data_IF_374135988203
#
_entry.id   IF_374135988203
#
_cell.length_a   1.000
_cell.length_b   1.000
_cell.length_c   1.000
_cell.angle_alpha   90.00
_cell.angle_beta   90.00
_cell.angle_gamma   90.00
#
_symmetry.space_group_name_H-M   'P 1'
#
loop_
_entity.id
_entity.type
_entity.pdbx_description
1 polymer ?
#
# COMPACT_ATOMS: atom_id res chain seq x y z
N UNK A 1 -16.26 -2.06 4.35
CA UNK A 1 -14.96 -3.16 4.26
C UNK A 1 -15.02 -4.10 3.22
N UNK A 2 -14.59 -4.25 1.94
CA UNK A 2 -14.51 -4.87 0.49
C UNK A 2 -14.45 -6.28 0.91
N UNK A 3 -14.51 -7.12 0.00
CA UNK A 3 -14.16 -8.88 0.33
C UNK A 3 -12.52 -9.46 0.12
N UNK A 4 -11.78 -8.09 -0.09
CA UNK A 4 -10.16 -8.58 -0.50
C UNK A 4 -9.64 -6.85 -0.93
N UNK A 5 -8.46 -7.39 -1.10
CA UNK A 5 -7.74 -6.39 -2.03
C UNK A 5 -8.09 -6.60 -3.77
N UNK A 6 -8.12 -5.14 -4.14
CA UNK A 6 -8.63 -5.28 -5.22
C UNK A 6 -7.61 -4.38 -6.45
N UNK A 7 -7.85 -5.20 -7.87
CA UNK A 7 -6.77 -4.78 -8.64
C UNK A 7 -7.36 -3.34 -8.92
N UNK A 8 -6.38 -2.51 -9.16
CA UNK A 8 -7.02 -0.89 -10.07
C UNK A 8 -5.76 -0.86 -11.17
N UNK A 9 -4.68 -1.20 -11.47
CA UNK A 9 -3.93 -1.06 -12.31
C UNK A 9 -3.04 -2.78 -12.18
N UNK A 10 -2.24 -2.82 -13.67
CA UNK A 10 -1.51 -3.98 -13.79
C UNK A 10 -0.77 -3.43 -12.50
N UNK A 11 -0.07 -4.25 -11.50
CA UNK A 11 0.74 -3.76 -10.60
C UNK A 11 0.59 -2.95 -9.57
N UNK A 12 -0.80 -3.01 -9.04
CA UNK A 12 -1.18 -1.91 -7.96
C UNK A 12 -2.76 -2.54 -7.84
N UNK A 13 -2.84 -2.53 -6.51
CA UNK A 13 -3.95 -2.94 -5.90
C UNK A 13 -4.21 -1.66 -4.52
N UNK A 14 -5.60 -1.64 -4.25
CA UNK A 14 -5.96 -1.24 -3.15
C UNK A 14 -6.46 -2.23 -2.05
N UNK A 15 -6.43 -2.13 -1.00
CA UNK A 15 -7.62 -2.53 0.14
C UNK A 15 -6.87 -2.08 1.50
N UNK A 16 -7.79 -2.92 2.47
CA UNK A 16 -8.42 -2.07 3.85
C UNK A 16 -6.79 -3.06 4.59
N UNK A 17 -6.85 -2.52 6.28
CA UNK A 17 -5.76 -3.03 6.72
C UNK A 17 -5.63 -4.33 7.32
N UNK A 18 -6.73 -5.54 6.91
CA UNK A 18 -6.91 -6.78 7.28
C UNK A 18 -6.21 -7.23 6.14
N UNK A 19 -6.51 -6.79 4.74
CA UNK A 19 -6.09 -7.35 3.49
C UNK A 19 -4.42 -7.51 3.68
N UNK A 20 -3.93 -5.65 3.96
CA UNK A 20 -2.42 -5.96 4.54
C UNK A 20 -1.71 -6.78 5.33
N UNK A 21 -2.59 -7.90 5.74
CA UNK A 21 -2.49 -8.85 6.96
C UNK A 21 -2.11 -10.14 5.82
N UNK A 22 -3.44 -10.23 5.11
CA UNK A 22 -3.91 -11.33 4.22
C UNK A 22 -2.31 -12.30 3.23
N UNK A 23 -1.90 -12.71 4.34
CA UNK A 23 -0.53 -13.40 3.75
C UNK A 23 -0.78 -14.58 2.47
N UNK A 24 -2.02 -15.41 2.28
CA UNK A 24 -2.62 -15.72 1.43
C UNK A 24 -3.07 -14.56 -0.10
N UNK A 25 -3.42 -13.30 0.49
CA UNK A 25 -4.01 -12.64 -1.03
C UNK A 25 -2.59 -12.15 -1.21
N UNK A 26 -1.51 -11.60 -0.50
CA UNK A 26 -0.23 -11.04 -0.44
C UNK A 26 0.45 -11.75 -1.48
N UNK A 27 0.59 -13.42 -1.05
CA UNK A 27 1.03 -14.03 -1.88
C UNK A 27 0.99 -14.39 -3.18
N UNK A 28 -0.82 -14.39 -3.76
CA UNK A 28 -1.59 -14.74 -4.60
C UNK A 28 -1.30 -13.57 -5.86
N UNK A 29 -1.53 -12.23 -5.39
CA UNK A 29 -0.96 -11.40 -5.74
C UNK A 29 0.14 -11.05 -6.16
N UNK A 30 1.46 -11.53 -5.40
CA UNK A 30 2.75 -11.29 -5.89
C UNK A 30 3.08 -10.07 -5.51
N UNK A 31 2.60 -9.34 -4.01
CA UNK A 31 2.56 -8.15 -3.30
C UNK A 31 4.15 -8.40 -2.76
N UNK A 32 5.05 -7.19 -3.27
CA UNK A 32 6.26 -6.96 -3.19
C UNK A 32 6.41 -5.67 -2.34
N UNK A 33 5.87 -4.68 -2.58
CA UNK A 33 5.50 -3.36 -2.41
C UNK A 33 4.43 -2.89 -1.13
N UNK A 34 4.37 -2.12 -0.48
CA UNK A 34 3.30 -1.98 0.62
C UNK A 34 3.42 -0.57 0.92
N UNK A 35 2.28 0.43 0.68
CA UNK A 35 2.10 1.52 1.08
C UNK A 35 0.92 1.97 1.96
N UNK A 36 1.55 2.08 2.94
CA UNK A 36 0.30 2.25 4.68
C UNK A 36 0.76 3.53 4.88
N UNK A 37 -1.05 3.93 4.88
CA UNK A 37 -1.18 5.05 5.36
C UNK A 37 -2.45 5.32 6.78
N UNK A 38 -1.97 5.49 7.64
CA UNK A 38 -2.71 5.50 8.96
C UNK A 38 -1.50 6.07 9.90
N UNK A 39 -2.80 6.26 10.91
CA UNK A 39 -1.82 6.92 12.63
C UNK A 39 -1.01 6.29 13.09
N UNK A 40 -1.03 4.64 13.05
CA UNK A 40 -0.26 3.30 12.98
C UNK A 40 0.82 2.51 12.56
N UNK A 41 0.86 3.15 11.24
CA UNK A 41 1.57 2.92 10.03
C UNK A 41 2.67 2.14 10.65
N UNK A 42 3.29 0.86 10.23
CA UNK A 42 4.34 0.27 10.66
C UNK A 42 5.05 -0.79 9.40
N UNK A 43 5.99 -1.39 9.12
CA UNK A 43 6.46 -2.68 8.66
C UNK A 43 5.79 -3.83 9.47
N UNK A 44 5.07 -4.91 8.74
CA UNK A 44 4.42 -6.16 9.39
C UNK A 44 5.05 -7.44 8.60
N UNK A 45 5.47 -7.30 7.32
CA UNK A 45 6.21 -8.45 6.98
C UNK A 45 7.75 -8.08 6.63
N UNK A 46 9.11 -8.82 6.92
CA UNK A 46 10.15 -8.82 6.50
C UNK A 46 10.87 -8.16 5.30
N UNK A 47 9.95 -9.24 4.29
CA UNK A 47 10.01 -9.76 3.04
C UNK A 47 9.71 -8.69 1.95
N UNK A 48 8.69 -7.84 2.56
CA UNK A 48 8.29 -6.71 1.96
C UNK A 48 8.61 -5.26 1.87
N UNK A 49 8.69 -4.32 0.86
CA UNK A 49 9.41 -3.00 1.07
C UNK A 49 7.99 -2.11 1.28
N UNK A 50 8.52 -0.89 2.78
CA UNK A 50 6.73 -0.28 2.46
C UNK A 50 7.45 0.98 2.99
N UNK A 51 6.65 1.80 2.26
CA UNK A 51 6.55 2.92 2.74
C UNK A 51 5.39 3.35 3.42
N UNK A 52 5.43 4.09 4.92
CA UNK A 52 4.61 4.07 6.05
C UNK A 52 4.66 5.67 5.94
N UNK A 53 3.59 5.86 6.31
CA UNK A 53 2.56 7.93 6.15
C UNK A 53 1.80 7.76 7.11
N UNK A 54 2.49 8.59 8.40
CA UNK A 54 1.35 8.61 9.25
C UNK A 54 0.32 10.12 9.11
N UNK A 55 -0.85 9.39 8.57
CA UNK A 55 -1.73 10.22 8.18
C UNK A 55 -2.70 9.85 8.91
N UNK A 56 -3.67 10.64 9.43
CA UNK A 56 -5.18 10.63 9.79
C UNK A 56 -5.88 11.03 8.99
N UNK A 57 -7.54 9.85 9.16
CA UNK A 57 -8.59 10.17 8.46
C UNK A 57 -9.51 11.64 8.63
N UNK A 58 -8.61 12.57 8.77
CA UNK A 58 -9.71 13.69 8.88
C UNK A 58 -9.58 14.78 7.35
N UNK A 59 -10.26 15.84 7.11
CA UNK A 59 -10.45 16.64 6.03
C UNK A 59 -9.22 17.77 6.49
N UNK A 60 -8.65 17.80 7.53
CA UNK A 60 -7.40 18.88 7.55
C UNK A 60 -6.31 18.00 7.42
N UNK A 61 -6.16 16.66 6.88
CA UNK A 61 -4.69 15.78 6.87
C UNK A 61 -4.73 16.39 5.06
N UNK A 62 -3.40 17.37 5.46
CA UNK A 62 -2.99 17.57 3.72
C UNK A 62 -2.40 16.33 3.33
N UNK A 63 -3.01 15.40 2.48
CA UNK A 63 -2.28 14.25 1.85
C UNK A 63 -1.52 14.51 0.30
N UNK A 64 -1.67 15.89 -0.05
CA UNK A 64 -0.90 16.50 -1.46
C UNK A 64 0.32 15.97 -0.83
N UNK A 65 1.05 16.41 0.28
CA UNK A 65 2.75 16.76 0.28
C UNK A 65 3.40 15.54 0.68
N UNK A 66 2.19 14.44 0.13
CA UNK A 66 2.97 13.27 -0.03
C UNK A 66 2.72 12.46 -1.13
N UNK A 67 2.08 13.49 -2.40
CA UNK A 67 2.38 12.93 -3.65
C UNK A 67 2.99 12.16 -4.56
N UNK A 68 4.05 13.31 -4.19
CA UNK A 68 5.10 12.85 -5.03
C UNK A 68 6.14 11.64 -4.43
N UNK A 69 6.06 11.86 -3.21
CA UNK A 69 6.59 10.16 -2.71
C UNK A 69 6.02 9.15 -2.84
N UNK A 70 4.34 8.92 -2.57
CA UNK A 70 4.05 7.50 -3.02
C UNK A 70 4.15 7.80 -4.57
N UNK A 71 4.03 8.46 -5.31
CA UNK A 71 4.24 8.49 -6.88
C UNK A 71 5.65 8.13 -7.42
N UNK A 72 6.68 8.22 -6.26
CA UNK A 72 7.91 7.73 -6.98
C UNK A 72 7.93 6.33 -6.68
N UNK A 73 7.46 5.42 -5.03
CA UNK A 73 7.49 4.41 -4.59
C UNK A 73 6.50 3.57 -5.48
N UNK A 74 5.45 3.89 -5.65
CA UNK A 74 4.33 3.22 -6.58
C UNK A 74 5.01 3.29 -8.21
N UNK A 75 5.92 4.12 -8.90
CA UNK A 75 5.87 3.88 -9.97
C UNK A 75 7.44 3.14 -10.03
N UNK A 76 8.29 3.34 -9.20
CA UNK A 76 9.77 2.38 -9.34
C UNK A 76 9.73 1.12 -8.87
N UNK A 77 8.49 0.76 -7.71
CA UNK A 77 8.17 -0.43 -7.75
C UNK A 77 7.27 -1.33 -9.28
N UNK A 78 6.91 -0.72 -9.76
CA UNK A 78 5.81 -1.57 -10.88
C UNK A 78 6.75 -1.36 -12.14
N UNK A 79 7.99 -0.62 -12.43
CA UNK A 79 8.93 -0.12 -13.51
C UNK A 79 10.32 -1.92 -13.13
N UNK A 80 9.96 -2.23 -11.79
CA UNK A 80 10.84 -3.61 -11.15
C UNK A 80 9.90 -4.64 -11.64
N UNK A 81 8.80 -4.40 -12.13
CA UNK A 81 7.92 -6.03 -12.25
C UNK A 81 7.40 -5.70 -11.01
N UNK A 82 7.40 -5.19 -9.78
CA UNK A 82 6.69 -5.57 -8.48
C UNK A 82 5.41 -4.79 -8.44
N UNK A 83 4.60 -5.63 -7.26
CA UNK A 83 3.18 -5.23 -6.96
C UNK A 83 3.23 -4.76 -5.78
N UNK A 84 2.10 -3.41 -6.30
CA UNK A 84 2.14 -2.53 -5.12
C UNK A 84 0.65 -3.04 -3.99
N UNK A 85 0.46 -2.90 -3.00
CA UNK A 85 -0.56 -2.79 -2.41
C UNK A 85 -0.48 -1.47 -1.35
N UNK A 86 -1.70 -0.59 -1.56
CA UNK A 86 -1.97 1.06 -1.10
C UNK A 86 -2.96 0.60 0.22
N UNK A 87 -2.98 0.35 1.11
CA UNK A 87 -3.92 0.20 2.41
C UNK A 87 -4.14 1.47 3.20
N UNK A 88 -5.26 1.63 3.82
CA UNK A 88 -5.35 2.28 4.93
C UNK A 88 -5.93 1.45 6.71
#
# INVERSE_FOLDING_TARGET
>A
MGNGMNKVLPGLYVGNYRDSKDIVQLDKYKITHILSIHDAARRLHSDKHYLCIMASDSPDQNLTQYFSLCNDFIHAARLRDGNVLIHW
#
